data_IF_154097337235
#
_entry.id   IF_154097337235
#
_cell.length_a   1.000
_cell.length_b   1.000
_cell.length_c   1.000
_cell.angle_alpha   90.00
_cell.angle_beta   90.00
_cell.angle_gamma   90.00
#
_symmetry.space_group_name_H-M   'P 1'
#
loop_
_entity.id
_entity.type
_entity.pdbx_description
1 polymer ?
#
# COMPACT_ATOMS: atom_id res chain seq x y z
N UNK A 1 12.87 17.22 53.46
CA UNK A 1 13.29 18.37 53.64
C UNK A 1 14.23 17.99 51.74
N UNK A 2 13.43 18.82 50.78
CA UNK A 2 13.20 19.72 50.68
C UNK A 2 12.51 20.28 49.06
N UNK A 3 11.39 20.86 49.23
CA UNK A 3 10.67 21.08 47.95
C UNK A 3 11.60 22.18 46.82
N UNK A 4 11.24 21.59 45.71
CA UNK A 4 11.42 23.08 44.59
C UNK A 4 9.89 22.92 43.70
N UNK A 5 8.88 23.63 44.01
CA UNK A 5 8.54 24.12 42.70
C UNK A 5 8.99 24.86 42.06
N UNK A 6 8.35 24.96 40.74
CA UNK A 6 8.52 25.60 39.84
C UNK A 6 7.64 26.03 38.13
N UNK A 7 6.94 26.59 38.85
CA UNK A 7 5.47 27.46 38.10
C UNK A 7 5.58 28.56 37.24
N UNK A 8 5.75 28.92 35.92
CA UNK A 8 5.82 30.14 34.70
C UNK A 8 5.34 29.60 33.44
N UNK A 9 4.64 30.29 33.01
CA UNK A 9 3.22 30.93 32.92
C UNK A 9 3.08 30.98 31.35
N UNK A 10 2.41 30.97 30.68
CA UNK A 10 1.07 31.96 30.48
C UNK A 10 1.37 33.26 29.81
N UNK A 11 1.58 32.95 27.91
CA UNK A 11 0.70 34.52 27.59
C UNK A 11 0.75 34.02 25.93
N UNK A 12 0.61 34.47 25.49
CA UNK A 12 -0.81 35.88 25.34
C UNK A 12 -1.39 35.66 23.61
N UNK A 13 -2.56 35.61 23.75
CA UNK A 13 -3.75 35.71 23.06
C UNK A 13 -3.31 36.99 21.78
N UNK A 14 -3.00 37.06 21.34
CA UNK A 14 -3.68 38.25 19.99
C UNK A 14 -4.30 38.69 18.80
N UNK A 15 -5.45 39.09 19.23
CA UNK A 15 -6.22 39.13 18.50
C UNK A 15 -6.38 40.11 17.42
N UNK A 16 -6.72 40.62 15.94
CA UNK A 16 -6.55 41.30 15.35
C UNK A 16 -7.67 41.28 13.88
N UNK A 17 -8.84 41.88 14.18
CA UNK A 17 -10.07 42.25 13.75
C UNK A 17 -9.35 43.44 13.03
N UNK A 18 -9.47 43.25 11.65
CA UNK A 18 -9.23 44.38 10.96
C UNK A 18 -10.65 44.28 9.71
N UNK A 19 -11.83 44.95 10.17
CA UNK A 19 -12.86 45.53 9.18
C UNK A 19 -12.29 46.02 7.91
N UNK A 20 -12.56 45.93 6.86
CA UNK A 20 -12.58 46.67 5.79
C UNK A 20 -13.92 46.16 4.95
N UNK A 21 -15.19 47.42 4.86
CA UNK A 21 -16.01 47.46 4.11
C UNK A 21 -15.79 48.95 3.02
N UNK A 22 -15.56 48.28 2.04
CA UNK A 22 -15.89 49.33 0.98
C UNK A 22 -16.94 48.86 -0.26
N UNK A 23 -17.87 49.66 -0.32
CA UNK A 23 -18.86 49.69 -1.47
C UNK A 23 -18.03 50.25 -2.62
N UNK A 24 -18.64 49.24 -3.86
CA UNK A 24 -18.11 50.47 -4.63
C UNK A 24 -18.96 48.62 -5.84
N UNK A 25 -20.07 49.55 -6.17
CA UNK A 25 -20.96 49.01 -7.53
C UNK A 25 -20.23 49.92 -8.51
N UNK A 26 -19.95 48.64 -9.80
CA UNK A 26 -19.44 48.92 -10.85
C UNK A 26 -20.36 47.34 -11.28
N UNK A 27 -21.58 47.47 -12.44
CA UNK A 27 -21.69 46.65 -13.31
C UNK A 27 -21.27 46.52 -14.12
N UNK A 28 -20.50 45.42 -14.63
CA UNK A 28 -20.23 44.63 -15.63
C UNK A 28 -20.12 43.20 -15.81
N UNK A 29 -20.80 43.08 -17.25
CA UNK A 29 -20.63 41.96 -17.81
C UNK A 29 -20.13 40.81 -17.32
N UNK A 30 -20.80 40.33 -16.67
CA UNK A 30 -19.52 38.91 -16.75
C UNK A 30 -20.08 37.25 -17.46
N UNK A 31 -18.98 37.23 -18.15
CA UNK A 31 -18.76 36.01 -19.56
C UNK A 31 -18.97 34.94 -18.15
N UNK A 32 -19.62 34.31 -18.61
CA UNK A 32 -19.38 32.67 -17.66
C UNK A 32 -18.06 31.97 -18.04
N UNK A 33 -16.75 32.41 -17.26
CA UNK A 33 -15.54 30.76 -17.42
C UNK A 33 -16.22 30.21 -17.01
N UNK A 34 -16.82 29.06 -18.08
CA UNK A 34 -16.69 27.66 -18.11
C UNK A 34 -15.35 27.00 -17.41
N UNK A 35 -15.65 26.44 -16.19
CA UNK A 35 -14.39 25.82 -15.31
C UNK A 35 -14.63 24.64 -15.92
N UNK A 36 -13.38 24.30 -16.44
CA UNK A 36 -13.30 22.79 -17.07
C UNK A 36 -13.76 21.56 -16.54
N UNK A 37 -14.95 20.86 -16.56
CA UNK A 37 -14.71 19.39 -15.92
C UNK A 37 -13.47 18.83 -15.38
N UNK A 38 -13.74 18.72 -14.33
CA UNK A 38 -12.21 17.95 -13.53
C UNK A 38 -13.23 16.49 -14.03
N UNK A 39 -12.20 15.75 -15.01
CA UNK A 39 -12.40 14.43 -15.48
C UNK A 39 -12.67 13.77 -13.86
N UNK A 40 -13.21 12.41 -14.33
CA UNK A 40 -13.19 11.46 -12.79
C UNK A 40 -11.79 11.10 -12.55
N UNK A 41 -11.34 10.99 -11.94
CA UNK A 41 -10.49 10.19 -11.51
C UNK A 41 -10.90 9.03 -12.03
N UNK A 42 -10.10 8.07 -12.68
CA UNK A 42 -10.61 6.70 -12.89
C UNK A 42 -9.39 5.71 -11.77
N UNK A 43 -10.67 4.98 -10.72
CA UNK A 43 -10.38 4.04 -10.36
C UNK A 43 -9.74 2.90 -11.04
N UNK A 44 -9.26 2.66 -10.26
CA UNK A 44 -7.93 1.76 -10.62
C UNK A 44 -8.51 0.08 -11.32
N UNK A 45 -8.50 0.24 -12.18
CA UNK A 45 -9.75 -1.05 -12.91
C UNK A 45 -9.08 -2.19 -13.02
N UNK A 46 -9.26 -3.35 -11.81
CA UNK A 46 -8.65 -4.27 -12.01
C UNK A 46 -9.26 -5.15 -12.94
N UNK A 47 -8.20 -5.27 -14.12
CA UNK A 47 -8.42 -6.14 -15.05
C UNK A 47 -8.60 -7.59 -14.99
N UNK A 48 -9.57 -8.45 -15.05
CA UNK A 48 -9.11 -9.95 -14.97
C UNK A 48 -8.75 -10.74 -16.26
N UNK A 49 -7.41 -10.80 -16.71
CA UNK A 49 -7.25 -11.68 -17.60
C UNK A 49 -7.67 -13.44 -17.22
N UNK A 50 -8.60 -13.82 -18.63
CA UNK A 50 -8.54 -15.16 -18.94
C UNK A 50 -6.97 -16.48 -19.00
N UNK A 51 -6.73 -17.31 -18.90
CA UNK A 51 -5.49 -17.50 -18.62
C UNK A 51 -5.02 -17.99 -19.96
N UNK A 52 -4.03 -17.27 -20.66
CA UNK A 52 -3.83 -18.39 -21.70
C UNK A 52 -3.08 -19.56 -21.63
N UNK A 53 -3.43 -20.68 -22.53
CA UNK A 53 -3.30 -21.84 -22.41
C UNK A 53 -1.63 -22.14 -22.10
N UNK A 54 -1.01 -22.46 -20.97
CA UNK A 54 0.11 -23.08 -20.45
C UNK A 54 0.83 -24.51 -21.79
N UNK A 55 2.05 -24.48 -22.01
CA UNK A 55 2.99 -25.48 -22.25
C UNK A 55 3.01 -26.22 -21.51
N UNK A 56 2.47 -27.78 -21.27
CA UNK A 56 2.70 -28.61 -20.13
C UNK A 56 3.80 -28.62 -19.61
N UNK A 57 3.95 -28.15 -18.39
CA UNK A 57 5.66 -27.98 -17.42
C UNK A 57 5.58 -26.93 -17.15
N UNK A 58 5.28 -25.81 -16.86
CA UNK A 58 5.10 -24.42 -16.65
C UNK A 58 3.86 -24.06 -15.90
N UNK A 59 4.02 -24.37 -14.41
CA UNK A 59 2.64 -23.95 -13.73
C UNK A 59 3.07 -22.66 -13.05
N UNK A 60 2.25 -21.51 -13.86
CA UNK A 60 2.12 -20.15 -13.64
C UNK A 60 1.00 -20.10 -12.68
N UNK A 61 1.02 -19.95 -11.89
CA UNK A 61 -0.50 -19.59 -11.12
C UNK A 61 -1.05 -17.71 -11.93
N UNK A 62 -1.88 -18.01 -12.54
CA UNK A 62 -2.29 -16.82 -13.14
C UNK A 62 -3.09 -15.95 -11.92
N UNK A 63 -3.29 -14.59 -11.31
CA UNK A 63 -3.62 -13.55 -10.53
C UNK A 63 -4.42 -12.60 -11.27
N UNK A 64 -4.92 -11.73 -10.78
CA UNK A 64 -5.21 -10.47 -11.08
C UNK A 64 -4.34 -9.39 -11.50
N UNK A 65 -4.45 -9.26 -12.79
CA UNK A 65 -3.39 -7.57 -12.83
C UNK A 65 -3.92 -6.75 -11.99
N UNK A 66 -3.18 -5.77 -11.57
CA UNK A 66 -3.52 -4.42 -11.01
C UNK A 66 -2.58 -3.32 -11.19
N UNK A 67 -2.93 -2.57 -11.82
CA UNK A 67 -2.51 -1.18 -12.46
C UNK A 67 -2.30 -0.21 -11.43
N UNK A 68 -0.93 0.28 -11.04
CA UNK A 68 0.03 1.06 -10.04
C UNK A 68 0.76 2.13 -10.99
N UNK A 69 0.61 3.20 -10.18
CA UNK A 69 1.62 4.15 -11.00
C UNK A 69 3.30 3.89 -10.35
N UNK A 70 3.79 5.11 -10.86
CA UNK A 70 5.28 5.06 -10.84
C UNK A 70 5.46 5.16 -9.42
N UNK A 71 5.16 5.91 -8.53
CA UNK A 71 5.59 6.18 -7.05
C UNK A 71 4.75 5.15 -6.71
N UNK A 72 3.42 4.41 -6.33
CA UNK A 72 3.14 3.32 -6.09
C UNK A 72 3.70 2.56 -5.80
N UNK A 73 4.70 1.99 -7.14
CA UNK A 73 5.98 1.16 -7.69
C UNK A 73 6.70 1.05 -6.42
N UNK A 74 7.25 2.05 -6.61
CA UNK A 74 8.11 2.60 -5.97
C UNK A 74 8.07 2.18 -4.33
N UNK A 75 7.17 2.45 -3.56
CA UNK A 75 6.89 2.28 -2.37
C UNK A 75 6.33 0.92 -2.35
N UNK A 76 5.62 0.06 -3.49
CA UNK A 76 5.96 -1.12 -3.04
C UNK A 76 7.06 -1.77 -2.91
N UNK A 77 8.08 -1.63 -4.01
CA UNK A 77 9.74 -2.03 -3.59
C UNK A 77 10.02 -1.68 -2.42
N UNK A 78 10.20 -0.63 -2.04
CA UNK A 78 10.69 -0.36 -0.69
C UNK A 78 10.19 -1.45 0.75
N UNK A 79 8.72 -1.73 0.47
CA UNK A 79 8.45 -2.50 1.52
C UNK A 79 8.21 -3.63 0.93
N UNK A 80 8.39 -4.47 0.11
CA UNK A 80 9.05 -5.42 -0.14
C UNK A 80 10.30 -5.84 0.12
N UNK A 81 11.42 -4.79 0.12
CA UNK A 81 12.73 -4.64 0.43
C UNK A 81 12.85 -5.07 2.12
N UNK A 82 12.07 -4.09 2.48
CA UNK A 82 11.61 -3.86 4.10
C UNK A 82 11.38 -5.53 4.36
N UNK A 83 10.39 -6.56 4.23
CA UNK A 83 9.82 -7.25 4.13
C UNK A 83 10.82 -8.62 4.19
N UNK A 84 10.93 -8.54 2.82
CA UNK A 84 12.06 -9.69 2.17
C UNK A 84 13.15 -9.96 1.47
N UNK A 85 13.82 -8.21 1.88
CA UNK A 85 15.04 -8.67 1.05
C UNK A 85 16.13 -9.72 0.83
N UNK A 86 16.30 -10.26 2.12
CA UNK A 86 17.29 -11.33 2.16
C UNK A 86 16.82 -12.73 1.71
N UNK A 87 15.14 -12.70 1.34
CA UNK A 87 14.98 -14.34 1.29
C UNK A 87 14.94 -14.70 -0.07
N UNK A 88 14.33 -15.65 -1.04
CA UNK A 88 13.97 -16.06 -2.28
C UNK A 88 12.82 -15.01 -3.02
N UNK A 89 13.52 -14.98 -4.53
CA UNK A 89 12.43 -14.44 -5.25
C UNK A 89 11.06 -14.39 -5.02
N UNK A 90 10.39 -16.14 -5.12
CA UNK A 90 9.13 -16.56 -4.79
C UNK A 90 8.53 -16.32 -3.43
N UNK A 91 9.64 -15.78 -2.52
CA UNK A 91 8.80 -15.29 -1.10
C UNK A 91 8.43 -13.74 -1.27
N UNK A 92 9.25 -13.21 -1.85
CA UNK A 92 9.61 -11.33 -2.33
C UNK A 92 7.97 -11.60 -2.88
N UNK A 93 7.73 -12.52 -4.60
CA UNK A 93 6.65 -12.39 -5.16
C UNK A 93 5.44 -12.77 -4.24
N UNK A 94 5.26 -13.51 -3.22
CA UNK A 94 4.51 -13.77 -2.01
C UNK A 94 3.83 -12.50 -1.09
N UNK A 95 4.98 -11.98 -0.59
CA UNK A 95 4.55 -10.35 -0.31
C UNK A 95 4.12 -9.37 -1.16
N UNK A 96 4.88 -9.44 -2.26
CA UNK A 96 4.17 -8.12 -3.71
C UNK A 96 2.42 -8.95 -3.40
N UNK A 97 2.44 -10.41 -3.61
CA UNK A 97 1.06 -10.62 -3.97
C UNK A 97 -0.19 -10.41 -2.55
N UNK A 98 0.76 -10.10 -1.40
CA UNK A 98 -0.34 -10.00 0.12
C UNK A 98 -0.53 -8.16 -0.21
N UNK A 99 0.11 -7.57 -0.63
CA UNK A 99 -0.04 -6.24 -1.18
C UNK A 99 -1.26 -5.92 -1.74
N UNK A 100 -1.02 -6.35 -3.41
CA UNK A 100 -2.47 -7.06 -4.31
C UNK A 100 -3.42 -7.27 -3.82
N UNK A 101 -3.06 -8.34 -3.37
CA UNK A 101 -4.39 -9.28 -2.78
C UNK A 101 -5.42 -8.33 -1.84
N UNK A 102 -4.45 -7.76 -0.65
CA UNK A 102 -4.97 -6.67 0.20
C UNK A 102 -5.91 -5.64 -0.37
N UNK A 103 -5.20 -4.98 -1.40
CA UNK A 103 -5.45 -3.78 -2.14
C UNK A 103 -7.09 -4.09 -2.92
N UNK A 104 -7.04 -5.33 -3.35
CA UNK A 104 -8.05 -6.17 -4.19
C UNK A 104 -9.38 -6.32 -3.12
N UNK A 105 -9.16 -7.20 -2.20
CA UNK A 105 -9.95 -7.44 -1.25
C UNK A 105 -10.68 -6.48 -0.12
N UNK A 106 -10.17 -5.42 0.00
CA UNK A 106 -10.14 -4.34 0.89
C UNK A 106 -10.92 -3.39 0.24
N UNK A 107 -10.65 -3.14 -1.08
CA UNK A 107 -10.94 -1.85 -1.47
C UNK A 107 -10.39 -0.67 -1.81
N UNK A 108 -8.75 -0.89 -1.21
CA UNK A 108 -7.64 0.05 -0.88
C UNK A 108 -6.96 0.41 -2.13
N UNK A 109 -6.65 1.52 -1.96
CA UNK A 109 -5.41 2.22 -2.68
C UNK A 109 -4.01 1.12 -1.97
N UNK A 110 -3.10 1.62 -2.92
CA UNK A 110 -1.82 0.86 -2.40
C UNK A 110 -1.16 1.71 -1.27
N UNK A 111 -1.23 3.04 -1.18
CA UNK A 111 -0.64 3.54 0.16
C UNK A 111 -1.78 3.60 1.29
N UNK A 112 -2.88 3.55 0.93
CA UNK A 112 -3.92 3.07 2.34
C UNK A 112 -3.69 1.70 3.06
N UNK A 113 -3.25 0.73 1.77
CA UNK A 113 -2.80 -0.78 2.75
C UNK A 113 -1.59 -0.75 3.08
N UNK A 114 -0.32 0.08 2.38
CA UNK A 114 1.14 0.30 2.91
C UNK A 114 0.95 0.87 3.89
N UNK A 115 0.41 1.93 4.29
CA UNK A 115 0.76 2.98 5.75
C UNK A 115 -0.36 2.87 6.65
N UNK A 116 -1.41 1.96 6.83
CA UNK A 116 -1.80 1.23 7.71
C UNK A 116 -1.37 0.79 8.67
N UNK A 117 -1.59 0.90 10.11
CA UNK A 117 -0.92 1.17 11.51
C UNK A 117 -0.41 -0.60 11.22
N UNK A 118 0.59 -1.23 11.93
CA UNK A 118 1.39 -2.35 12.19
C UNK A 118 0.55 -3.69 10.89
N UNK A 119 0.83 -2.48 9.50
CA UNK A 119 0.35 -3.99 8.60
C UNK A 119 1.97 -4.55 7.98
N UNK A 120 2.96 -3.62 7.90
CA UNK A 120 3.96 -3.63 7.58
C UNK A 120 5.40 -2.74 7.92
N UNK A 121 6.42 -3.08 7.76
CA UNK A 121 7.33 -2.48 8.35
C UNK A 121 7.44 -1.12 7.76
N UNK A 122 8.59 -0.25 8.35
CA UNK A 122 8.61 1.15 7.25
C UNK A 122 9.56 0.84 6.02
N UNK A 123 9.46 1.31 4.93
CA UNK A 123 9.40 1.29 3.50
C UNK A 123 11.08 1.23 3.62
N UNK A 124 12.00 0.60 3.01
CA UNK A 124 13.37 0.38 3.19
C UNK A 124 14.12 1.76 2.76
N UNK A 125 15.01 2.26 3.16
CA UNK A 125 15.61 3.38 2.75
C UNK A 125 16.73 3.64 1.82
N UNK A 126 17.39 2.04 1.50
CA UNK A 126 18.36 2.30 0.80
C UNK A 126 18.05 1.45 -0.64
N UNK A 127 18.79 1.24 -1.71
CA UNK A 127 18.97 1.09 -2.80
C UNK A 127 18.31 -0.56 -3.05
N UNK A 128 16.97 -0.62 -3.90
CA UNK A 128 16.44 -1.61 -3.93
C UNK A 128 17.25 -2.37 -5.33
N UNK A 129 17.13 -3.62 -4.81
CA UNK A 129 17.89 -4.40 -5.73
C UNK A 129 16.90 -4.83 -7.25
N UNK A 130 17.60 -5.15 -8.15
CA UNK A 130 16.91 -5.30 -9.47
C UNK A 130 15.50 -7.04 -9.06
N UNK A 131 16.53 -7.40 -8.45
CA UNK A 131 15.63 -8.77 -8.05
C UNK A 131 14.14 -8.72 -7.36
N UNK A 132 13.80 -7.56 -6.65
CA UNK A 132 12.47 -7.25 -5.62
C UNK A 132 11.54 -6.38 -6.83
N UNK A 133 12.38 -5.40 -7.86
CA UNK A 133 11.86 -4.83 -8.79
C UNK A 133 11.50 -6.18 -10.02
N UNK A 134 11.75 -6.82 -10.05
CA UNK A 134 11.64 -8.15 -10.95
C UNK A 134 10.18 -8.86 -10.33
N UNK A 135 10.78 -9.49 -8.98
CA UNK A 135 9.71 -9.41 -8.13
C UNK A 135 8.21 -8.70 -8.42
N UNK A 136 8.02 -7.77 -8.18
CA UNK A 136 6.68 -6.64 -8.27
C UNK A 136 7.01 -6.71 -9.54
N UNK A 137 7.10 -6.45 -10.84
CA UNK A 137 6.59 -6.59 -12.05
C UNK A 137 5.97 -7.96 -12.19
N UNK A 138 6.74 -9.19 -11.82
CA UNK A 138 6.07 -10.49 -12.08
C UNK A 138 4.15 -10.56 -11.72
N UNK A 139 4.48 -9.90 -10.23
CA UNK A 139 3.04 -9.71 -9.87
C UNK A 139 2.29 -8.93 -10.17
N UNK A 140 2.37 -7.57 -10.52
CA UNK A 140 1.80 -6.33 -10.57
C UNK A 140 1.31 -6.33 -12.23
N UNK A 141 2.34 -6.39 -13.15
CA UNK A 141 1.98 -6.07 -14.40
C UNK A 141 2.00 -7.38 -15.27
N UNK A 142 2.61 -8.54 -14.79
CA UNK A 142 1.99 -9.62 -15.33
C UNK A 142 1.21 -10.79 -14.44
N UNK A 143 0.51 -10.45 -13.45
CA UNK A 143 -0.51 -11.02 -12.60
C UNK A 143 -0.03 -12.52 -12.01
N UNK A 144 1.39 -12.97 -11.70
CA UNK A 144 1.72 -13.49 -11.31
C UNK A 144 1.46 -13.81 -9.86
N UNK A 145 1.12 -14.68 -9.40
CA UNK A 145 0.80 -15.44 -7.95
C UNK A 145 1.21 -16.58 -7.52
N UNK A 146 2.13 -16.04 -6.32
CA UNK A 146 2.57 -17.56 -5.35
C UNK A 146 1.49 -18.57 -4.86
N UNK A 147 0.18 -17.97 -4.66
CA UNK A 147 -0.66 -19.02 -4.09
C UNK A 147 -1.90 -18.89 -5.20
N UNK A 148 -2.61 -19.85 -5.21
CA UNK A 148 -4.08 -20.15 -5.97
C UNK A 148 -5.03 -19.21 -4.89
N UNK A 149 -5.34 -19.03 -4.17
CA UNK A 149 -5.67 -18.03 -3.62
C UNK A 149 -5.64 -16.69 -2.83
N UNK A 150 -6.59 -15.37 -2.77
CA UNK A 150 -5.67 -14.60 -2.07
C UNK A 150 -4.66 -14.68 -1.06
N UNK A 151 -3.52 -14.10 -0.87
CA UNK A 151 -2.78 -13.79 0.67
C UNK A 151 -3.27 -12.51 0.85
N UNK A 152 -3.85 -12.53 2.15
CA UNK A 152 -3.85 -11.41 3.06
C UNK A 152 -2.71 -11.34 4.22
N UNK A 153 -2.53 -12.08 5.09
CA UNK A 153 -1.60 -12.09 5.95
C UNK A 153 -0.35 -13.48 5.80
N UNK A 154 0.75 -12.39 6.82
CA UNK A 154 1.88 -13.53 6.95
C UNK A 154 2.30 -13.01 8.01
N UNK A 155 3.34 -13.93 8.55
CA UNK A 155 4.85 -13.95 9.32
C UNK A 155 5.34 -14.60 8.94
N UNK A 156 7.12 -14.46 9.67
CA UNK A 156 8.19 -14.79 10.04
C UNK A 156 8.36 -16.02 10.84
N UNK A 157 7.55 -17.24 10.48
CA UNK A 157 7.35 -18.37 11.40
C UNK A 157 8.69 -19.07 11.80
N UNK A 158 10.07 -18.84 11.49
CA UNK A 158 11.05 -18.83 12.15
C UNK A 158 11.87 -18.01 12.86
N UNK A 159 10.77 -17.16 13.42
CA UNK A 159 11.70 -16.19 14.40
C UNK A 159 10.47 -15.93 15.59
N UNK A 160 9.46 -15.99 15.52
CA UNK A 160 8.05 -15.97 16.61
C UNK A 160 7.09 -16.78 16.44
N UNK A 161 6.27 -17.30 17.48
CA UNK A 161 5.29 -18.60 17.44
C UNK A 161 4.68 -17.84 16.71
N UNK A 162 2.91 -19.17 16.20
CA UNK A 162 2.35 -17.77 15.57
C UNK A 162 1.25 -17.26 16.26
N UNK A 163 1.26 -16.36 15.53
CA UNK A 163 0.05 -15.14 16.47
C UNK A 163 -1.73 -15.78 16.75
N UNK A 164 -1.83 -15.20 17.34
CA UNK A 164 -3.36 -15.65 17.80
C UNK A 164 -4.75 -15.56 16.83
N UNK A 165 -4.14 -14.80 15.71
CA UNK A 165 -5.21 -14.00 14.50
C UNK A 165 -4.93 -15.69 13.59
N UNK A 166 -4.30 -16.32 13.37
CA UNK A 166 -3.53 -17.60 12.51
C UNK A 166 -4.52 -18.65 13.06
N UNK A 167 -4.86 -18.58 14.05
CA UNK A 167 -6.47 -19.69 14.43
C UNK A 167 -7.79 -19.03 13.35
N UNK A 168 -7.65 -18.01 12.97
CA UNK A 168 -9.25 -17.80 12.28
C UNK A 168 -8.84 -17.74 10.99
N UNK A 169 -7.34 -18.16 10.46
CA UNK A 169 -7.20 -18.29 8.86
C UNK A 169 -6.88 -19.29 8.41
N UNK A 170 -7.23 -19.72 6.93
CA UNK A 170 -6.72 -20.35 6.31
C UNK A 170 -5.11 -20.27 6.01
N UNK A 171 -4.67 -21.22 6.29
CA UNK A 171 -2.86 -21.51 6.19
C UNK A 171 -3.01 -21.52 4.17
N UNK A 172 -2.22 -21.07 3.59
CA UNK A 172 -1.69 -21.10 2.27
C UNK A 172 -0.39 -21.98 1.95
N UNK A 173 0.41 -21.47 2.97
CA UNK A 173 1.72 -22.41 2.52
C UNK A 173 2.93 -21.53 3.17
N UNK A 174 4.00 -22.16 3.28
CA UNK A 174 5.58 -21.41 3.65
C UNK A 174 6.25 -21.40 2.77
N UNK A 175 7.10 -19.93 2.81
CA UNK A 175 8.49 -20.00 1.70
C UNK A 175 9.46 -19.29 2.97
N UNK A 176 10.68 -19.85 2.68
CA UNK A 176 11.91 -19.36 3.17
C UNK A 176 11.65 -19.40 5.00
N UNK A 177 10.45 -19.69 5.81
CA UNK A 177 10.44 -19.49 7.03
C UNK A 177 9.34 -18.23 6.99
N UNK A 178 8.75 -18.10 6.30
CA UNK A 178 7.90 -16.94 6.35
C UNK A 178 6.11 -18.04 5.72
N UNK A 179 5.61 -17.74 6.81
CA UNK A 179 3.97 -18.57 6.55
C UNK A 179 3.38 -17.20 6.26
N UNK A 180 2.15 -18.25 5.22
CA UNK A 180 0.96 -16.96 4.55
C UNK A 180 -0.22 -17.36 4.66
N UNK A 181 -1.12 -16.68 4.92
CA UNK A 181 -2.70 -16.89 5.08
C UNK A 181 -3.63 -16.28 4.08
N UNK A 182 -4.82 -16.62 4.43
CA UNK A 182 -6.29 -15.90 3.86
C UNK A 182 -6.95 -15.88 5.30
N UNK A 183 -7.83 -14.56 5.20
CA UNK A 183 -8.62 -13.97 5.72
C UNK A 183 -10.29 -15.40 5.24
#
# INVERSE_FOLDING_TARGET
MGKRTGIVALAGAVLLLAMFLILGSIAGDAAAEETPDAEPETEPACIIYEPEELEPGEYIIQGPVYIITDDERELIEKVVAAEARGESIECMMAVAQVIRDRCITREKSVTEVLTAPNQFSAPYDGKVADRIKDAVSFTFDEGHSTFEYPATHFYASHLIDPPDWTENMQYLGEIDGVSFYRQ
#
